data_IF_012316008423
#
_entry.id   IF_012316008423
#
_cell.length_a   1.000
_cell.length_b   1.000
_cell.length_c   1.000
_cell.angle_alpha   90.00
_cell.angle_beta   90.00
_cell.angle_gamma   90.00
#
_symmetry.space_group_name_H-M   'P 1'
#
loop_
_entity.id
_entity.type
_entity.pdbx_description
1 polymer ?
#
# COMPACT_ATOMS: atom_id res chain seq x y z
N UNK A 1 13.41 36.89 64.14
CA UNK A 1 12.68 36.97 62.89
C UNK A 1 12.75 36.41 61.93
N UNK A 2 12.49 35.32 61.83
CA UNK A 2 12.84 34.59 60.73
C UNK A 2 11.58 34.54 59.51
N UNK A 3 11.97 34.84 58.39
CA UNK A 3 11.07 35.25 57.23
C UNK A 3 11.12 33.87 57.00
N UNK A 4 9.85 33.00 56.35
CA UNK A 4 9.72 31.93 56.02
C UNK A 4 9.81 32.37 54.59
N UNK A 5 10.30 32.35 53.54
CA UNK A 5 10.32 32.18 52.29
C UNK A 5 9.22 31.29 51.53
N UNK A 6 7.96 30.89 51.16
CA UNK A 6 7.26 30.46 50.33
C UNK A 6 7.09 30.17 49.14
N UNK A 7 8.02 29.34 48.45
CA UNK A 7 8.38 29.22 46.98
C UNK A 7 7.37 28.43 46.72
N UNK A 8 6.00 28.84 46.06
CA UNK A 8 5.18 28.37 45.44
C UNK A 8 5.33 27.30 44.03
N UNK A 9 5.78 26.34 44.37
CA UNK A 9 5.67 25.90 42.58
C UNK A 9 4.74 26.00 42.33
N UNK A 10 4.61 26.44 40.97
CA UNK A 10 3.44 26.62 39.63
C UNK A 10 3.79 26.30 38.40
N UNK A 11 4.49 24.68 38.30
CA UNK A 11 4.03 24.07 37.13
C UNK A 11 4.24 22.72 37.32
N UNK A 12 2.74 22.38 36.65
CA UNK A 12 3.03 21.54 35.67
C UNK A 12 1.26 21.58 35.12
N UNK A 13 0.43 22.08 35.69
CA UNK A 13 -1.20 21.95 35.79
C UNK A 13 -1.33 22.42 34.27
N UNK A 14 -0.28 24.17 33.45
CA UNK A 14 -0.93 24.19 32.66
C UNK A 14 -0.22 23.53 31.04
N UNK A 15 0.29 22.45 31.42
CA UNK A 15 1.16 22.08 30.03
C UNK A 15 0.03 20.58 30.00
N UNK A 16 -0.34 20.11 31.37
CA UNK A 16 -0.76 19.01 30.92
C UNK A 16 -2.20 19.27 30.34
N UNK A 17 -3.16 20.36 31.22
CA UNK A 17 -4.70 20.79 30.11
C UNK A 17 -4.58 21.41 28.93
N UNK A 18 -3.01 21.77 28.82
CA UNK A 18 -3.11 22.21 27.07
C UNK A 18 -2.59 20.91 26.39
N UNK A 19 -2.30 20.07 26.87
CA UNK A 19 -1.95 18.73 26.04
C UNK A 19 -3.13 18.02 26.35
N UNK A 20 -4.05 17.58 27.27
CA UNK A 20 -5.24 17.30 27.48
C UNK A 20 -6.38 17.83 26.58
N UNK A 21 -6.45 19.38 26.20
CA UNK A 21 -6.98 20.20 25.57
C UNK A 21 -7.09 19.95 23.94
N UNK A 22 -5.81 19.39 23.57
CA UNK A 22 -4.93 19.45 22.12
C UNK A 22 -5.50 17.76 21.76
N UNK A 23 -5.54 17.28 22.64
CA UNK A 23 -5.28 15.91 22.37
C UNK A 23 -6.95 15.54 22.64
N UNK A 24 -8.32 15.92 23.16
CA UNK A 24 -8.97 16.19 22.91
C UNK A 24 -9.90 16.43 22.03
N UNK A 25 -9.50 17.64 21.11
CA UNK A 25 -9.75 18.66 20.24
C UNK A 25 -9.84 17.54 18.80
N UNK A 26 -8.58 16.85 18.73
CA UNK A 26 -8.27 15.80 17.75
C UNK A 26 -9.30 14.62 17.81
N UNK A 27 -9.49 13.95 19.47
CA UNK A 27 -10.27 12.68 19.14
C UNK A 27 -11.72 13.29 19.45
N UNK A 28 -12.55 14.99 19.27
CA UNK A 28 -13.82 14.97 19.06
C UNK A 28 -14.28 15.24 17.51
N UNK A 29 -13.56 14.71 16.30
CA UNK A 29 -13.84 14.99 15.16
C UNK A 29 -14.34 13.44 14.84
N UNK A 30 -14.49 12.56 15.30
CA UNK A 30 -14.74 11.39 14.88
C UNK A 30 -16.01 10.41 15.88
N UNK A 31 -17.28 10.22 15.47
CA UNK A 31 -18.22 9.04 15.66
C UNK A 31 -17.74 8.36 16.73
N UNK A 32 -18.06 8.20 18.11
CA UNK A 32 -17.40 7.47 19.01
C UNK A 32 -17.31 5.86 18.16
N UNK A 33 -18.25 5.33 17.61
CA UNK A 33 -18.40 4.17 16.45
C UNK A 33 -17.23 3.91 15.93
N UNK A 34 -17.10 5.06 15.12
CA UNK A 34 -15.70 5.11 14.06
C UNK A 34 -14.38 4.38 14.20
N UNK A 35 -13.94 3.25 13.90
CA UNK A 35 -12.88 2.78 13.74
C UNK A 35 -12.03 2.89 12.40
N UNK A 36 -10.34 3.37 12.85
CA UNK A 36 -9.91 3.28 11.84
C UNK A 36 -8.20 2.99 11.76
N UNK A 37 -7.94 2.39 11.30
CA UNK A 37 -6.93 1.17 11.81
C UNK A 37 -5.86 0.77 10.42
N UNK A 38 -4.26 1.14 10.70
CA UNK A 38 -3.36 0.53 9.73
C UNK A 38 -2.82 -0.81 9.92
N UNK A 39 -2.80 -1.28 9.13
CA UNK A 39 -2.21 -3.10 9.36
C UNK A 39 -1.21 -3.19 8.80
N UNK A 40 -0.17 -3.97 9.07
CA UNK A 40 1.34 -3.91 8.94
C UNK A 40 1.91 -5.35 9.18
N UNK A 41 2.26 -5.85 8.11
CA UNK A 41 2.60 -6.85 8.11
C UNK A 41 4.03 -6.71 8.33
N UNK A 42 4.55 -7.75 9.32
CA UNK A 42 5.96 -8.16 9.78
C UNK A 42 6.69 -9.02 9.53
N UNK A 43 7.64 -9.45 8.21
CA UNK A 43 8.06 -10.22 7.38
C UNK A 43 9.05 -11.24 8.33
N UNK A 44 9.74 -10.82 9.38
CA UNK A 44 10.39 -11.16 10.40
C UNK A 44 10.23 -11.78 11.87
N UNK A 45 9.03 -11.48 11.80
CA UNK A 45 8.49 -11.36 13.58
C UNK A 45 6.95 -12.58 13.55
N UNK A 46 6.62 -12.75 12.07
CA UNK A 46 5.61 -13.65 11.68
C UNK A 46 3.63 -12.82 12.88
N UNK A 47 4.04 -11.66 12.60
CA UNK A 47 2.77 -10.96 12.74
C UNK A 47 2.06 -9.89 11.92
N UNK A 48 1.01 -9.33 12.55
CA UNK A 48 0.24 -8.64 12.10
C UNK A 48 0.55 -7.13 13.14
N UNK A 49 0.75 -5.66 13.03
CA UNK A 49 0.80 -4.65 13.68
C UNK A 49 -0.36 -3.62 13.99
N UNK A 50 -1.21 -3.69 14.58
CA UNK A 50 -2.77 -2.73 14.25
C UNK A 50 -2.24 -1.85 14.94
N UNK A 51 -2.47 -0.36 14.30
CA UNK A 51 -2.35 1.23 14.67
C UNK A 51 -3.88 1.28 14.48
N UNK A 52 -4.02 2.44 16.12
CA UNK A 52 -5.49 2.99 16.03
C UNK A 52 -5.09 4.47 15.69
N UNK A 53 -5.58 4.76 14.04
CA UNK A 53 -5.06 6.48 13.26
C UNK A 53 -5.73 6.73 14.48
N UNK A 54 -7.03 6.77 15.56
CA UNK A 54 -7.12 7.90 15.78
C UNK A 54 -6.27 8.60 16.81
N UNK A 55 -6.09 7.78 17.58
CA UNK A 55 -4.86 7.47 18.86
C UNK A 55 -3.44 7.90 18.29
N UNK A 56 -2.99 7.46 17.36
CA UNK A 56 -1.72 7.45 16.97
C UNK A 56 -0.96 6.19 17.80
N UNK A 57 -1.51 4.82 18.68
CA UNK A 57 -1.01 4.07 19.13
C UNK A 57 -1.04 2.68 18.55
N UNK A 58 -0.34 1.82 19.34
CA UNK A 58 -0.32 0.21 19.06
C UNK A 58 -1.66 -0.16 19.44
N UNK A 59 -1.99 -0.54 18.74
CA UNK A 59 -3.91 -1.07 19.73
C UNK A 59 -3.58 -2.74 20.05
N UNK A 60 -2.69 -3.37 18.75
CA UNK A 60 -2.74 -4.93 19.06
C UNK A 60 -1.43 -5.42 18.51
N UNK A 61 -0.60 -6.39 18.15
CA UNK A 61 0.34 -7.17 17.57
C UNK A 61 -0.52 -8.59 17.40
N UNK A 62 -0.61 -8.86 16.17
CA UNK A 62 -1.99 -10.16 16.02
C UNK A 62 -0.63 -11.23 15.10
N UNK A 63 -0.56 -12.57 15.90
CA UNK A 63 0.20 -13.35 15.63
C UNK A 63 -0.43 -14.18 13.95
N UNK A 64 0.49 -14.17 13.33
CA UNK A 64 -0.44 -14.83 11.61
C UNK A 64 0.27 -16.09 11.39
N UNK A 65 0.62 -16.66 9.91
CA UNK A 65 1.56 -17.48 9.77
C UNK A 65 3.10 -17.23 9.44
N UNK A 66 4.16 -17.84 8.87
CA UNK A 66 5.82 -17.25 8.58
C UNK A 66 5.34 -16.50 7.99
N UNK A 67 6.58 -15.47 8.07
CA UNK A 67 6.97 -15.06 6.78
C UNK A 67 5.54 -14.09 6.55
N UNK A 68 4.95 -13.35 6.50
CA UNK A 68 3.56 -12.65 6.48
C UNK A 68 4.30 -11.49 5.48
N UNK A 69 4.00 -11.41 3.76
CA UNK A 69 4.11 -10.63 2.62
C UNK A 69 2.93 -9.49 2.06
N UNK A 70 2.59 -9.79 1.88
CA UNK A 70 0.87 -9.72 1.12
C UNK A 70 -0.09 -9.06 1.99
N UNK A 71 -0.97 -7.90 2.10
CA UNK A 71 -1.97 -7.59 2.98
C UNK A 71 -2.71 -6.74 1.97
N UNK A 72 -4.16 -7.23 2.22
CA UNK A 72 -5.40 -6.26 1.57
C UNK A 72 -6.16 -6.53 2.46
N UNK A 73 -7.12 -5.58 2.04
CA UNK A 73 -8.66 -4.81 3.15
C UNK A 73 -9.77 -5.14 2.44
N UNK A 74 -10.67 -5.96 3.00
CA UNK A 74 -12.02 -6.10 1.90
C UNK A 74 -12.70 -4.80 2.50
N UNK A 75 -13.32 -4.02 0.92
CA UNK A 75 -14.06 -2.67 0.84
C UNK A 75 -15.39 -3.42 1.58
N UNK A 76 -15.89 -4.11 1.18
CA UNK A 76 -17.23 -4.73 1.74
C UNK A 76 -17.65 -5.44 2.94
N UNK A 77 -16.19 -5.59 3.30
CA UNK A 77 -16.18 -6.55 4.71
C UNK A 77 -15.63 -5.94 6.02
N UNK A 78 -15.70 -6.23 6.83
CA UNK A 78 -14.29 -5.69 7.77
C UNK A 78 -13.46 -7.06 8.48
N UNK A 79 -12.60 -7.31 7.44
CA UNK A 79 -12.21 -7.84 7.17
C UNK A 79 -10.37 -7.62 6.61
N UNK A 80 -9.62 -8.48 6.88
CA UNK A 80 -8.03 -8.00 6.44
C UNK A 80 -7.81 -9.13 5.96
N UNK A 81 -6.99 -9.64 5.03
CA UNK A 81 -6.45 -10.85 4.44
C UNK A 81 -4.72 -10.60 4.23
N UNK A 82 -3.93 -11.65 4.52
CA UNK A 82 -2.37 -11.53 5.14
C UNK A 82 -1.90 -12.69 4.49
N UNK A 83 -1.66 -12.51 3.29
CA UNK A 83 -0.49 -13.75 2.77
C UNK A 83 0.78 -14.20 3.69
N UNK A 84 0.84 -15.24 4.30
CA UNK A 84 2.36 -15.82 4.61
C UNK A 84 2.99 -16.91 3.86
N UNK A 85 3.93 -16.31 2.78
CA UNK A 85 4.85 -16.69 2.19
C UNK A 85 5.43 -18.51 2.63
N UNK A 86 5.91 -18.10 4.33
CA UNK A 86 6.82 -19.33 4.73
C UNK A 86 6.12 -20.38 5.02
N UNK A 87 4.51 -20.00 5.08
CA UNK A 87 3.58 -21.26 6.05
C UNK A 87 2.36 -21.36 4.92
N UNK A 88 2.75 -21.03 3.55
CA UNK A 88 1.83 -21.01 2.53
C UNK A 88 0.36 -21.30 2.53
N UNK A 89 0.06 -20.18 2.85
CA UNK A 89 -1.69 -19.59 3.69
C UNK A 89 -2.14 -18.59 3.80
N UNK A 90 -3.72 -17.80 3.65
CA UNK A 90 -4.00 -16.39 4.11
C UNK A 90 -4.36 -16.62 5.26
N UNK A 91 -4.20 -15.86 6.36
CA UNK A 91 -4.34 -15.34 7.36
C UNK A 91 -6.08 -14.56 7.48
N UNK A 92 -6.92 -14.34 7.73
CA UNK A 92 -8.40 -13.57 7.28
C UNK A 92 -8.32 -13.41 9.13
N UNK A 93 -8.00 -11.90 9.15
CA UNK A 93 -8.44 -11.22 10.87
C UNK A 93 -9.61 -10.49 10.09
N UNK A 94 -10.39 -10.57 11.14
CA UNK A 94 -11.58 -9.74 11.58
C UNK A 94 -11.04 -8.14 12.21
N UNK A 95 -11.66 -7.29 11.29
CA UNK A 95 -10.81 -5.86 12.05
C UNK A 95 -12.17 -5.40 13.22
N UNK A 96 -13.12 -5.61 13.28
CA UNK A 96 -13.82 -5.26 14.69
C UNK A 96 -13.47 -6.33 15.77
N UNK A 97 -12.39 -7.10 15.94
CA UNK A 97 -11.81 -7.97 16.77
C UNK A 97 -10.35 -7.79 17.03
N UNK A 98 -9.72 -6.86 15.88
CA UNK A 98 -8.19 -7.60 15.48
C UNK A 98 -7.74 -8.75 15.63
N UNK A 99 -8.21 -9.67 15.41
CA UNK A 99 -8.19 -10.94 15.48
C UNK A 99 -7.98 -11.86 14.20
N UNK A 100 -7.14 -12.84 14.00
CA UNK A 100 -7.28 -14.24 13.03
C UNK A 100 -8.64 -14.80 13.45
N UNK A 101 -9.27 -15.32 12.86
CA UNK A 101 -10.74 -15.87 12.29
C UNK A 101 -10.74 -16.77 11.99
N UNK A 102 -9.68 -17.11 10.54
CA UNK A 102 -9.51 -18.37 9.42
C UNK A 102 -8.44 -18.00 9.27
N UNK A 103 -7.47 -19.42 9.06
CA UNK A 103 -6.69 -19.54 7.98
C UNK A 103 -7.13 -20.12 6.47
N UNK A 104 -6.65 -19.90 5.57
CA UNK A 104 -6.65 -20.66 4.18
C UNK A 104 -5.67 -21.43 3.44
N UNK A 105 -5.53 -22.37 3.18
CA UNK A 105 -4.19 -23.13 2.67
C UNK A 105 -4.16 -22.55 1.28
N UNK A 106 -3.10 -22.12 0.96
CA UNK A 106 -3.28 -21.77 -0.81
C UNK A 106 -1.60 -22.93 -1.40
N UNK A 107 -1.48 -22.44 -2.23
CA UNK A 107 -0.20 -23.33 -2.97
C UNK A 107 1.00 -22.51 -2.54
N UNK A 108 2.16 -23.30 -3.30
CA UNK A 108 3.62 -23.24 -2.31
C UNK A 108 3.99 -21.40 -2.88
N UNK A 109 4.51 -20.91 -1.87
CA UNK A 109 5.08 -19.45 -1.89
C UNK A 109 4.19 -17.96 -2.34
N UNK A 110 3.18 -18.17 -1.67
CA UNK A 110 1.91 -16.98 -1.89
C UNK A 110 2.64 -15.62 -1.89
N UNK A 111 2.59 -14.93 -2.69
CA UNK A 111 3.21 -13.77 -2.60
C UNK A 111 2.32 -12.52 -1.73
N UNK A 112 1.28 -12.22 -2.87
CA UNK A 112 0.36 -11.19 -2.69
C UNK A 112 -1.18 -11.67 -3.04
N UNK A 113 -2.17 -11.15 -2.27
CA UNK A 113 -3.38 -11.38 -2.46
C UNK A 113 -4.00 -10.04 -2.90
N UNK A 114 -5.13 -9.65 -3.96
CA UNK A 114 -6.08 -9.03 -4.27
C UNK A 114 -7.26 -9.39 -4.00
N UNK A 115 -8.26 -8.45 -4.10
CA UNK A 115 -9.31 -8.58 -3.44
C UNK A 115 -10.41 -8.15 -4.28
N UNK A 116 -11.33 -8.95 -5.15
CA UNK A 116 -12.54 -8.16 -5.66
C UNK A 116 -13.38 -6.99 -5.27
N UNK A 117 -13.90 -6.05 -6.37
CA UNK A 117 -13.86 -4.77 -5.68
C UNK A 117 -15.66 -5.01 -4.95
N UNK A 118 -16.34 -6.19 -4.97
CA UNK A 118 -17.49 -6.94 -4.41
C UNK A 118 -16.87 -7.45 -3.19
N UNK A 119 -15.79 -7.52 -3.00
CA UNK A 119 -15.45 -8.57 -1.45
C UNK A 119 -15.69 -10.06 -1.63
N UNK A 120 -16.20 -10.34 -2.79
CA UNK A 120 -16.06 -11.89 -2.46
C UNK A 120 -15.50 -12.95 -3.06
N UNK A 121 -14.34 -12.50 -3.71
CA UNK A 121 -13.18 -13.21 -4.12
C UNK A 121 -11.84 -12.50 -4.01
N UNK A 122 -10.79 -13.54 -3.40
CA UNK A 122 -9.56 -12.79 -3.92
C UNK A 122 -8.51 -13.88 -4.53
N UNK A 123 -7.77 -12.93 -5.12
CA UNK A 123 -6.37 -14.09 -6.13
C UNK A 123 -5.83 -14.02 -5.22
N UNK A 124 -4.90 -15.41 -5.34
CA UNK A 124 -3.16 -15.00 -4.84
C UNK A 124 -2.27 -15.83 -5.78
N UNK A 125 -1.20 -15.15 -6.12
CA UNK A 125 -0.67 -15.30 -7.28
C UNK A 125 0.31 -16.48 -6.18
N UNK A 126 0.80 -17.72 -6.56
CA UNK A 126 1.62 -18.90 -5.41
C UNK A 126 3.11 -18.88 -6.39
N UNK A 127 3.80 -18.27 -6.13
CA UNK A 127 5.11 -18.12 -6.96
C UNK A 127 6.01 -19.56 -7.18
N UNK A 128 6.10 -20.36 -6.12
CA UNK A 128 6.33 -21.80 -6.16
C UNK A 128 5.84 -23.05 -6.66
N UNK A 129 4.70 -22.38 -7.67
CA UNK A 129 3.71 -23.09 -7.95
C UNK A 129 2.97 -23.06 -9.25
N UNK A 130 3.61 -22.04 -10.01
CA UNK A 130 2.77 -21.78 -11.32
C UNK A 130 1.53 -21.51 -11.43
N UNK A 131 0.43 -20.64 -10.75
CA UNK A 131 -0.43 -20.56 -10.06
C UNK A 131 -1.43 -19.41 -9.35
N UNK A 132 -2.82 -19.22 -9.80
CA UNK A 132 -3.30 -18.20 -9.12
C UNK A 132 -4.15 -19.20 -8.29
N UNK A 133 -4.48 -18.81 -7.19
CA UNK A 133 -5.34 -19.23 -5.91
C UNK A 133 -6.70 -18.57 -5.89
N UNK A 134 -7.50 -18.92 -6.51
CA UNK A 134 -8.70 -17.86 -6.28
C UNK A 134 -9.77 -18.43 -4.95
N UNK A 135 -9.94 -18.05 -3.94
CA UNK A 135 -10.61 -18.04 -2.61
C UNK A 135 -12.20 -17.35 -2.58
N UNK A 136 -13.11 -18.40 -2.41
CA UNK A 136 -14.37 -17.45 -1.92
C UNK A 136 -14.23 -16.92 -0.30
N UNK A 137 -14.61 -15.68 -0.49
CA UNK A 137 -14.18 -15.32 0.71
C UNK A 137 -15.43 -14.98 1.98
N UNK A 138 -16.14 -15.47 1.09
CA UNK A 138 -17.68 -15.79 1.86
C UNK A 138 -17.34 -17.35 2.99
N UNK A 139 -16.83 -18.19 2.23
CA UNK A 139 -17.06 -19.63 2.60
C UNK A 139 -15.25 -20.04 2.93
N UNK A 140 -14.32 -18.82 2.75
CA UNK A 140 -12.91 -19.19 3.49
C UNK A 140 -12.52 -20.36 2.59
N UNK A 141 -12.50 -20.82 1.24
CA UNK A 141 -12.07 -21.69 0.89
C UNK A 141 -11.49 -21.60 -0.64
N UNK A 142 -10.03 -22.27 -1.03
CA UNK A 142 -9.84 -21.85 -2.46
C UNK A 142 -11.04 -23.21 -2.89
N UNK A 143 -11.17 -22.04 -4.24
CA UNK A 143 -12.74 -22.95 -4.98
C UNK A 143 -11.77 -23.41 -6.30
N UNK A 144 -10.97 -22.54 -6.74
CA UNK A 144 -10.05 -22.94 -8.43
C UNK A 144 -9.00 -22.92 -7.80
N UNK A 145 -7.72 -23.44 -8.47
CA UNK A 145 -6.38 -23.07 -8.82
C UNK A 145 -6.11 -22.90 -10.38
N UNK A 146 -5.70 -21.65 -10.48
CA UNK A 146 -5.43 -20.97 -12.58
C UNK A 146 -3.91 -21.58 -12.88
N UNK A 147 -3.29 -22.51 -13.54
CA UNK A 147 -2.44 -22.30 -13.76
C UNK A 147 -2.07 -21.43 -14.72
N UNK A 148 -0.93 -20.42 -14.31
CA UNK A 148 -0.32 -19.22 -15.42
C UNK A 148 1.53 -19.92 -15.56
N UNK A 149 2.15 -18.64 -16.08
CA UNK A 149 3.42 -18.93 -16.42
C UNK A 149 4.52 -18.67 -14.94
N UNK A 150 5.45 -18.94 -15.41
CA UNK A 150 6.37 -19.64 -14.44
C UNK A 150 6.78 -18.52 -13.27
N UNK A 151 7.17 -18.38 -11.97
CA UNK A 151 7.12 -17.38 -10.66
C UNK A 151 6.40 -16.35 -10.73
N UNK A 152 4.67 -16.93 -10.92
CA UNK A 152 3.88 -15.78 -10.67
C UNK A 152 4.33 -14.22 -9.44
N UNK A 153 4.54 -13.12 -9.50
CA UNK A 153 4.69 -12.07 -8.61
C UNK A 153 3.16 -11.41 -8.45
N UNK A 154 2.14 -11.16 -8.69
CA UNK A 154 1.46 -10.80 -8.78
C UNK A 154 0.15 -11.13 -9.49
N UNK A 155 -0.78 -10.99 -9.06
CA UNK A 155 -2.36 -11.28 -9.90
C UNK A 155 -3.18 -10.16 -9.12
N UNK A 156 -3.90 -9.48 -10.39
CA UNK A 156 -5.09 -8.09 -10.21
C UNK A 156 -5.76 -8.35 -11.00
N UNK A 157 -6.87 -7.80 -10.25
CA UNK A 157 -8.33 -7.72 -10.46
C UNK A 157 -8.55 -6.23 -11.22
N UNK A 158 -9.11 -6.69 -12.34
CA UNK A 158 -9.55 -5.08 -13.05
C UNK A 158 -10.66 -4.88 -12.13
N UNK A 159 -10.94 -3.13 -12.13
CA UNK A 159 -12.21 -2.44 -11.56
C UNK A 159 -13.74 -3.25 -11.89
N UNK A 160 -13.91 -4.03 -13.13
CA UNK A 160 -14.99 -4.79 -13.13
C UNK A 160 -14.85 -6.37 -12.39
N UNK A 161 -14.19 -6.30 -11.91
CA UNK A 161 -13.62 -7.64 -11.53
C UNK A 161 -14.14 -9.01 -12.77
N UNK A 162 -13.76 -8.78 -14.15
CA UNK A 162 -13.52 -9.45 -15.26
C UNK A 162 -12.62 -10.37 -15.75
N UNK A 163 -11.63 -9.38 -15.32
CA UNK A 163 -10.32 -9.88 -16.20
C UNK A 163 -9.42 -10.15 -14.38
N UNK A 164 -8.55 -10.95 -15.16
CA UNK A 164 -7.29 -11.03 -14.12
C UNK A 164 -5.64 -11.02 -14.60
N UNK A 165 -4.84 -10.08 -14.27
CA UNK A 165 -3.92 -9.76 -14.92
C UNK A 165 -2.50 -10.11 -13.86
N UNK A 166 -1.80 -11.51 -14.54
CA UNK A 166 -0.65 -12.06 -13.57
C UNK A 166 0.53 -11.44 -14.15
N UNK A 167 1.13 -11.22 -13.85
CA UNK A 167 2.67 -10.54 -13.98
C UNK A 167 3.58 -12.12 -13.57
N UNK A 168 4.07 -12.79 -14.53
CA UNK A 168 5.17 -14.05 -14.76
C UNK A 168 6.53 -13.88 -14.47
N UNK A 169 7.24 -13.54 -13.60
CA UNK A 169 8.36 -13.27 -13.41
C UNK A 169 9.61 -13.94 -13.86
N UNK A 170 9.03 -15.61 -13.30
CA UNK A 170 9.84 -16.61 -14.22
C UNK A 170 9.95 -16.99 -15.88
N UNK A 171 9.37 -16.33 -16.77
CA UNK A 171 9.25 -16.72 -18.03
C UNK A 171 8.96 -15.63 -18.62
N UNK A 172 8.79 -14.74 -18.21
CA UNK A 172 8.89 -12.62 -18.78
C UNK A 172 7.66 -12.96 -19.68
N UNK A 173 6.06 -13.41 -19.20
CA UNK A 173 5.24 -13.13 -19.71
C UNK A 173 4.01 -12.64 -18.92
N UNK A 174 2.74 -12.31 -19.29
CA UNK A 174 1.91 -11.80 -18.61
C UNK A 174 0.54 -13.07 -18.77
N UNK A 175 -0.03 -13.08 -18.09
CA UNK A 175 -1.43 -13.94 -18.08
C UNK A 175 -2.38 -13.29 -17.78
N UNK A 176 -3.92 -13.06 -18.95
CA UNK A 176 -4.83 -12.82 -19.14
C UNK A 176 -5.76 -13.94 -18.07
N UNK A 177 -6.72 -14.03 -17.04
CA UNK A 177 -7.76 -15.02 -16.44
C UNK A 177 -9.17 -14.51 -16.87
N UNK A 178 -9.64 -14.95 -17.44
CA UNK A 178 -11.47 -14.50 -17.01
C UNK A 178 -11.81 -14.91 -15.86
N UNK A 179 -12.46 -14.60 -15.25
CA UNK A 179 -12.52 -14.30 -13.53
C UNK A 179 -13.87 -15.28 -13.94
N UNK A 180 -14.76 -15.37 -14.86
CA UNK A 180 -16.02 -16.10 -14.96
C UNK A 180 -15.24 -17.18 -14.68
N UNK A 181 -14.81 -17.81 -15.70
CA UNK A 181 -14.74 -19.03 -16.05
C UNK A 181 -13.37 -19.75 -15.39
N UNK A 182 -12.88 -18.52 -14.93
CA UNK A 182 -11.61 -19.13 -14.24
C UNK A 182 -10.41 -19.98 -15.24
N UNK A 183 -10.16 -19.40 -15.94
CA UNK A 183 -8.99 -20.26 -16.77
C UNK A 183 -8.55 -18.34 -17.74
N UNK A 184 -6.99 -19.27 -18.33
CA UNK A 184 -6.54 -18.56 -18.99
C UNK A 184 -6.87 -17.99 -20.34
N UNK A 185 -7.80 -16.86 -20.33
CA UNK A 185 -7.57 -16.76 -21.83
C UNK A 185 -6.24 -15.97 -22.87
N UNK A 186 -5.43 -15.76 -22.17
CA UNK A 186 -4.41 -15.31 -23.00
C UNK A 186 -3.33 -15.28 -22.12
N UNK A 187 -2.20 -15.81 -22.77
CA UNK A 187 -0.55 -15.10 -22.21
C UNK A 187 0.36 -14.60 -23.44
N UNK A 188 0.92 -13.58 -22.47
CA UNK A 188 1.29 -12.49 -23.78
C UNK A 188 2.79 -12.51 -23.33
N UNK A 189 3.67 -12.66 -23.59
CA UNK A 189 5.24 -12.58 -23.92
C UNK A 189 5.05 -11.13 -23.75
N UNK A 190 6.08 -10.69 -22.83
CA UNK A 190 6.54 -9.11 -22.72
C UNK A 190 7.66 -8.64 -22.25
N UNK A 191 8.19 -8.71 -21.35
CA UNK A 191 9.55 -8.30 -21.03
C UNK A 191 10.26 -9.28 -19.77
N UNK A 192 11.62 -9.07 -19.53
CA UNK A 192 12.10 -9.36 -18.03
C UNK A 192 11.55 -9.16 -17.07
N UNK A 193 11.14 -9.96 -16.45
CA UNK A 193 10.68 -9.60 -14.91
C UNK A 193 9.71 -9.18 -14.82
N UNK A 194 8.64 -9.53 -15.43
CA UNK A 194 7.42 -8.39 -14.85
C UNK A 194 7.11 -8.31 -13.26
N UNK A 195 6.73 -7.33 -12.69
CA UNK A 195 6.36 -7.29 -11.44
C UNK A 195 5.65 -6.22 -11.13
N UNK A 196 4.96 -5.29 -11.02
CA UNK A 196 4.08 -4.73 -10.47
C UNK A 196 2.97 -4.51 -11.47
N UNK A 197 1.83 -4.64 -11.24
CA UNK A 197 0.81 -4.32 -12.47
C UNK A 197 -0.52 -2.81 -12.13
N UNK A 198 -0.50 -2.24 -12.85
CA UNK A 198 -1.67 -1.41 -12.46
C UNK A 198 -2.71 -1.13 -13.59
N UNK A 199 -3.89 -1.71 -13.67
CA UNK A 199 -4.99 -1.68 -14.09
C UNK A 199 -5.83 -0.17 -14.40
N UNK A 200 -6.14 0.32 -15.58
CA UNK A 200 -7.10 1.50 -15.62
C UNK A 200 -8.50 1.48 -14.86
N UNK A 201 -8.76 2.79 -14.44
CA UNK A 201 -10.61 2.39 -13.76
C UNK A 201 -11.16 2.31 -15.59
N UNK A 202 -11.33 2.54 -16.36
CA UNK A 202 -11.96 1.85 -17.37
C UNK A 202 -12.03 0.62 -18.04
N UNK A 203 -10.62 -0.19 -17.73
CA UNK A 203 -10.62 -1.28 -17.91
C UNK A 203 -9.91 -2.05 -19.26
N UNK A 204 -9.71 -0.89 -19.95
CA UNK A 204 -9.15 -0.81 -21.02
C UNK A 204 -7.34 -1.67 -21.46
N UNK A 205 -6.92 -0.88 -20.28
CA UNK A 205 -5.30 -1.12 -20.56
C UNK A 205 -5.13 -1.98 -19.02
N UNK A 206 -3.76 -2.59 -18.99
CA UNK A 206 -2.97 -2.87 -17.93
C UNK A 206 -1.80 -2.21 -18.31
N UNK A 207 -0.81 -1.79 -17.22
CA UNK A 207 0.99 -1.53 -17.17
C UNK A 207 1.50 -2.68 -15.95
N UNK A 208 2.56 -2.81 -16.85
CA UNK A 208 3.59 -3.98 -16.03
C UNK A 208 4.75 -3.05 -15.93
N UNK A 209 5.24 -2.89 -15.13
CA UNK A 209 6.83 -2.78 -14.28
C UNK A 209 7.75 -3.75 -15.02
N UNK A 210 8.62 -3.89 -15.67
CA UNK A 210 9.52 -4.51 -16.48
C UNK A 210 10.75 -4.77 -15.23
N UNK A 211 11.02 -5.13 -14.40
CA UNK A 211 12.62 -4.75 -13.06
C UNK A 211 13.43 -4.78 -14.14
N UNK A 212 13.21 -5.97 -15.09
CA UNK A 212 14.68 -6.44 -15.73
C UNK A 212 15.53 -5.53 -17.02
N UNK A 213 14.15 -5.08 -17.58
CA UNK A 213 14.62 -5.05 -18.85
C UNK A 213 14.17 -3.22 -19.07
N UNK A 214 14.28 -2.45 -17.94
CA UNK A 214 14.28 -1.10 -17.63
C UNK A 214 12.74 -0.16 -18.12
N UNK A 215 11.54 -1.51 -18.44
CA UNK A 215 10.27 -0.85 -19.39
C UNK A 215 9.03 -0.92 -18.91
N UNK A 216 7.99 -0.62 -19.32
CA UNK A 216 6.85 -0.58 -18.76
C UNK A 216 5.79 -1.37 -19.59
N UNK A 217 5.50 -2.34 -19.68
CA UNK A 217 4.76 -2.99 -20.83
C UNK A 217 3.39 -2.66 -20.76
N UNK A 218 2.33 -2.17 -22.14
CA UNK A 218 1.24 -1.40 -21.93
C UNK A 218 0.25 -2.73 -22.82
N UNK A 219 -0.57 -3.34 -22.30
CA UNK A 219 -1.80 -4.16 -22.68
C UNK A 219 -2.88 -3.69 -22.79
N UNK A 220 -3.27 -4.32 -23.92
CA UNK A 220 -5.23 -3.96 -24.32
C UNK A 220 -5.49 -4.62 -23.79
N UNK A 221 -6.28 -4.94 -22.34
CA UNK A 221 -7.34 -5.86 -21.93
C UNK A 221 -8.30 -6.76 -22.68
N UNK A 222 -8.48 -6.13 -23.70
CA UNK A 222 -9.88 -6.26 -24.49
C UNK A 222 -9.52 -7.25 -25.26
N UNK A 223 -8.19 -7.02 -26.23
CA UNK A 223 -7.52 -7.55 -27.26
C UNK A 223 -7.01 -8.67 -26.96
N UNK A 224 -5.94 -9.19 -25.64
CA UNK A 224 -5.07 -9.78 -24.88
C UNK A 224 -3.82 -9.39 -25.44
N UNK A 225 -3.49 -8.16 -26.28
CA UNK A 225 -2.51 -8.01 -26.70
C UNK A 225 -1.17 -6.91 -26.18
N UNK A 226 -0.45 -7.34 -26.07
CA UNK A 226 0.91 -6.44 -26.06
C UNK A 226 0.75 -4.79 -27.04
N UNK A 227 0.69 -3.39 -26.64
CA UNK A 227 0.57 -2.74 -27.34
C UNK A 227 1.60 -1.85 -27.25
N UNK A 228 2.82 -1.50 -26.09
CA UNK A 228 3.85 -1.08 -26.55
C UNK A 228 4.85 -1.56 -25.60
N UNK A 229 5.93 -1.17 -25.17
CA UNK A 229 7.09 -1.78 -24.30
C UNK A 229 7.31 -0.14 -24.23
N UNK A 230 7.58 0.22 -23.07
CA UNK A 230 7.92 1.82 -23.08
C UNK A 230 8.96 2.16 -22.03
N UNK A 231 9.95 2.52 -22.60
CA UNK A 231 11.88 2.52 -22.11
C UNK A 231 11.40 3.93 -20.90
N UNK A 232 12.18 3.18 -19.58
CA UNK A 232 11.77 4.03 -18.17
C UNK A 232 12.98 4.33 -17.70
N UNK A 233 13.38 4.32 -16.53
CA UNK A 233 14.70 4.35 -16.16
C UNK A 233 14.87 2.89 -15.51
N UNK A 234 16.23 2.40 -14.64
CA UNK A 234 16.33 1.36 -14.65
C UNK A 234 15.46 0.82 -13.08
N UNK A 235 15.63 -0.71 -13.42
CA UNK A 235 14.76 -1.30 -12.21
C UNK A 235 13.46 -0.63 -11.62
N UNK A 236 12.70 -0.56 -12.73
CA UNK A 236 10.95 -0.08 -12.33
C UNK A 236 10.04 -1.05 -11.93
N UNK A 237 10.35 -0.67 -10.78
CA UNK A 237 9.79 -1.54 -9.04
C UNK A 237 7.98 -0.98 -8.31
N UNK A 238 7.82 -0.10 -9.16
CA UNK A 238 6.40 -0.14 -8.43
C UNK A 238 5.49 0.95 -9.77
N UNK A 239 4.63 0.72 -9.85
CA UNK A 239 3.42 1.40 -10.80
C UNK A 239 2.52 2.12 -9.68
N UNK A 240 2.65 4.05 -9.68
CA UNK A 240 1.30 4.65 -9.02
C UNK A 240 0.42 5.02 -9.96
N UNK A 241 -0.82 4.57 -10.36
CA UNK A 241 -1.59 5.55 -11.22
C UNK A 241 -2.30 6.32 -10.80
N UNK A 242 -2.37 7.60 -11.19
CA UNK A 242 -3.74 8.69 -10.84
C UNK A 242 -4.80 8.27 -11.08
N UNK A 243 -5.18 8.60 -9.83
CA UNK A 243 -6.81 8.19 -9.26
C UNK A 243 -8.06 8.46 -10.80
N UNK A 244 -7.69 9.66 -11.72
CA UNK A 244 -8.03 9.66 -13.02
C UNK A 244 -7.47 8.87 -13.97
N UNK A 245 -6.79 7.76 -14.13
CA UNK A 245 -6.09 7.18 -14.77
C UNK A 245 -5.32 7.79 -15.53
N UNK A 246 -5.80 8.97 -16.11
CA UNK A 246 -4.64 9.82 -16.99
C UNK A 246 -3.16 9.67 -16.88
N UNK A 247 -2.22 9.40 -16.22
CA UNK A 247 -0.90 9.24 -15.86
C UNK A 247 -0.67 8.25 -14.99
N UNK A 248 0.68 7.43 -15.51
CA UNK A 248 0.93 6.37 -14.37
C UNK A 248 2.39 7.12 -14.13
N UNK A 249 3.09 7.10 -12.95
CA UNK A 249 3.94 7.24 -12.38
C UNK A 249 5.02 5.85 -12.10
N UNK A 250 6.02 5.72 -12.63
CA UNK A 250 6.79 4.78 -12.48
C UNK A 250 7.91 4.73 -11.56
N UNK A 251 8.10 4.17 -10.29
CA UNK A 251 9.61 4.66 -9.53
C UNK A 251 10.85 3.36 -10.43
N UNK A 252 11.44 4.43 -10.25
CA UNK A 252 12.80 4.16 -11.15
C UNK A 252 14.21 3.42 -9.69
N UNK A 253 14.00 2.31 -9.47
CA UNK A 253 14.93 1.92 -8.27
C UNK A 253 16.50 2.50 -8.16
N UNK A 254 17.03 1.40 -9.64
CA UNK A 254 18.52 2.11 -9.61
C UNK A 254 18.42 3.36 -10.57
N UNK A 255 18.04 3.98 -10.86
CA UNK A 255 18.22 5.66 -11.64
C UNK A 255 17.74 6.49 -10.79
N UNK A 256 17.03 6.37 -8.91
CA UNK A 256 17.08 7.51 -8.45
C UNK A 256 15.93 8.17 -8.90
N UNK A 257 15.05 7.78 -9.83
CA UNK A 257 14.09 8.49 -11.14
C UNK A 257 12.54 8.24 -10.61
N UNK A 258 11.85 8.85 -11.28
CA UNK A 258 10.33 8.82 -11.85
C UNK A 258 10.32 9.12 -12.91
N UNK A 259 9.29 8.07 -13.59
CA UNK A 259 8.75 8.03 -15.23
C UNK A 259 7.65 8.55 -15.55
N UNK A 260 7.50 9.51 -15.78
CA UNK A 260 5.53 9.51 -16.42
C UNK A 260 5.16 8.97 -17.65
N UNK A 261 3.73 8.26 -17.10
CA UNK A 261 3.33 8.09 -18.89
C UNK A 261 2.26 8.39 -19.03
N UNK A 262 1.69 9.03 -20.07
CA UNK A 262 0.54 9.21 -20.68
C UNK A 262 -0.16 8.07 -20.82
N UNK A 263 -1.31 7.68 -20.05
CA UNK A 263 -1.59 6.45 -20.40
C UNK A 263 -2.67 6.01 -21.39
N UNK A 264 -3.17 7.36 -21.99
CA UNK A 264 -3.96 7.46 -23.67
C UNK A 264 -3.13 7.04 -24.54
N UNK A 265 -2.06 7.85 -24.61
CA UNK A 265 -1.15 7.48 -26.19
C UNK A 265 0.16 6.68 -25.66
N UNK A 266 0.28 5.91 -24.66
CA UNK A 266 1.57 5.09 -24.15
C UNK A 266 2.61 5.83 -24.67
N UNK A 267 2.85 7.53 -24.03
CA UNK A 267 4.25 7.49 -24.39
C UNK A 267 4.37 8.22 -22.97
N UNK A 268 5.93 8.02 -22.77
CA UNK A 268 6.43 8.50 -21.50
C UNK A 268 6.96 10.34 -22.02
N UNK A 269 6.60 10.67 -21.02
CA UNK A 269 6.11 12.43 -20.98
C UNK A 269 7.64 13.16 -20.32
N UNK A 270 8.14 12.04 -19.13
CA UNK A 270 9.36 12.46 -18.82
C UNK A 270 10.30 11.80 -17.85
N UNK A 271 11.22 11.68 -17.34
CA UNK A 271 11.58 11.45 -16.06
C UNK A 271 12.25 12.26 -15.58
N UNK A 272 12.49 12.05 -13.98
CA UNK A 272 12.84 13.36 -12.80
C UNK A 272 13.27 12.62 -11.58
N UNK A 273 14.18 13.12 -11.28
CA UNK A 273 14.66 12.95 -10.12
C UNK A 273 14.35 12.98 -8.88
N UNK A 274 14.01 12.21 -8.17
CA UNK A 274 12.93 12.18 -6.71
C UNK A 274 13.86 11.53 -5.59
N UNK A 275 14.56 11.27 -5.66
CA UNK A 275 15.65 11.01 -4.30
C UNK A 275 16.48 9.45 -4.68
N UNK A 276 17.28 8.83 -3.67
CA UNK A 276 17.79 7.68 -4.02
C UNK A 276 16.98 6.50 -3.45
N UNK A 277 17.29 5.46 -4.62
CA UNK A 277 16.15 4.28 -4.60
C UNK A 277 14.83 4.46 -3.83
N UNK A 278 13.83 5.49 -4.99
CA UNK A 278 12.57 5.33 -5.54
C UNK A 278 11.95 4.05 -4.79
N UNK A 279 10.86 3.53 -4.25
CA UNK A 279 10.16 2.60 -3.94
C UNK A 279 8.98 2.45 -4.25
N UNK A 280 8.37 3.31 -3.94
CA UNK A 280 6.82 2.94 -3.61
C UNK A 280 6.58 4.47 -4.11
N UNK A 281 5.19 4.52 -4.64
CA UNK A 281 4.41 5.87 -4.81
C UNK A 281 2.98 5.77 -4.42
N UNK A 282 2.16 7.38 -3.89
CA UNK A 282 0.65 7.00 -3.93
C UNK A 282 0.70 8.57 -4.02
N UNK A 283 -0.57 8.42 -4.77
CA UNK A 283 -1.63 9.93 -5.17
C UNK A 283 -2.33 10.33 -4.07
N UNK A 284 -2.95 11.36 -4.05
CA UNK A 284 -4.38 11.81 -3.80
C UNK A 284 -5.45 11.84 -3.76
N UNK A 285 -6.54 11.57 -3.49
CA UNK A 285 -7.98 11.21 -4.69
C UNK A 285 -8.01 12.24 -5.12
N UNK A 286 -7.31 13.51 -4.92
CA UNK A 286 -8.02 14.75 -5.53
C UNK A 286 -6.47 14.68 -6.94
N UNK A 287 -5.91 14.25 -6.98
CA UNK A 287 -4.82 14.04 -7.94
C UNK A 287 -3.69 15.36 -8.12
N UNK A 288 -3.49 16.06 -6.57
CA UNK A 288 -3.00 17.45 -6.31
C UNK A 288 -1.46 16.98 -6.16
N UNK A 289 -1.37 15.57 -5.35
CA UNK A 289 0.07 15.49 -4.58
C UNK A 289 0.05 14.05 -4.74
N UNK A 290 1.56 13.85 -5.40
CA UNK A 290 2.15 12.22 -4.85
C UNK A 290 3.03 12.36 -3.93
N UNK A 291 3.24 11.19 -3.47
CA UNK A 291 4.19 10.80 -2.59
C UNK A 291 5.49 9.60 -2.83
N UNK A 292 6.50 9.46 -3.16
CA UNK A 292 7.46 8.51 -2.73
C UNK A 292 8.31 8.50 -1.90
N UNK A 293 8.39 7.19 -1.30
CA UNK A 293 9.47 7.09 -0.47
C UNK A 293 10.66 6.52 -1.38
N UNK A 294 11.75 7.37 -0.85
CA UNK A 294 13.11 7.13 -1.12
C UNK A 294 13.94 6.47 -0.53
N UNK A 295 13.75 5.15 -0.55
CA UNK A 295 13.95 3.70 0.23
C UNK A 295 16.05 4.02 0.81
N UNK A 296 16.38 4.44 -0.06
CA UNK A 296 18.30 5.22 -0.07
C UNK A 296 18.83 6.04 0.90
N UNK A 297 16.95 7.07 0.55
CA UNK A 297 17.60 8.51 1.22
C UNK A 297 17.21 8.83 2.47
N UNK A 298 16.41 7.56 3.12
CA UNK A 298 15.46 7.75 3.93
C UNK A 298 14.21 8.90 4.32
N UNK A 299 14.00 9.29 3.28
CA UNK A 299 13.03 10.19 3.20
C UNK A 299 11.51 9.92 2.08
N UNK A 300 10.69 10.66 2.40
CA UNK A 300 9.33 10.79 1.08
C UNK A 300 9.61 11.68 0.79
N UNK A 301 9.85 11.98 -0.76
CA UNK A 301 9.51 12.85 -1.76
C UNK A 301 7.90 13.45 -1.78
N UNK A 302 7.26 14.74 -2.16
CA UNK A 302 6.11 15.12 -1.76
C UNK A 302 6.29 15.76 -3.45
N UNK A 303 5.90 15.77 -4.03
CA UNK A 303 5.37 16.22 -5.66
C UNK A 303 4.52 16.76 -5.71
N UNK A 304 4.55 17.99 -6.15
CA UNK A 304 3.12 18.69 -6.22
C UNK A 304 2.85 18.71 -8.17
N UNK A 305 1.82 17.90 -8.43
CA UNK A 305 1.44 17.22 -9.56
C UNK A 305 1.24 18.49 -10.53
N UNK A 306 0.40 19.52 -10.50
CA UNK A 306 -0.37 20.44 -10.93
C UNK A 306 0.84 21.33 -11.70
N UNK A 307 1.94 21.67 -10.57
CA UNK A 307 2.84 22.62 -10.74
C UNK A 307 4.24 22.01 -11.58
N UNK A 308 4.26 20.59 -11.66
CA UNK A 308 5.02 19.40 -12.12
C UNK A 308 6.14 19.81 -11.15
N UNK A 309 6.40 19.52 -9.94
CA UNK A 309 7.75 19.87 -9.14
C UNK A 309 7.12 19.24 -7.48
N UNK A 310 8.66 18.73 -7.33
CA UNK A 310 8.69 18.44 -6.18
C UNK A 310 8.91 19.33 -5.00
N UNK A 311 8.12 19.64 -3.85
CA UNK A 311 8.14 20.92 -3.11
C UNK A 311 8.67 20.37 -1.53
N UNK A 312 8.91 18.90 -1.25
CA UNK A 312 9.53 18.80 -0.33
C UNK A 312 10.22 17.56 0.19
N UNK A 313 10.80 17.36 0.83
CA UNK A 313 11.63 16.05 0.47
C UNK A 313 11.59 16.11 2.72
N UNK A 314 10.87 14.71 3.02
CA UNK A 314 10.19 14.48 4.55
C UNK A 314 11.48 13.22 4.86
N UNK A 315 12.08 13.80 6.12
CA UNK A 315 13.03 12.62 6.45
C UNK A 315 12.10 11.76 7.68
N UNK A 316 12.33 10.62 7.23
CA UNK A 316 11.15 9.24 8.25
C UNK A 316 12.25 8.53 8.46
N UNK A 317 12.03 7.24 9.03
CA UNK A 317 12.87 6.19 9.40
C UNK A 317 13.70 5.18 8.46
N UNK A 318 14.33 4.45 9.07
CA UNK A 318 15.30 3.65 8.05
C UNK A 318 14.93 2.94 6.66
N UNK A 319 15.30 3.05 5.36
CA UNK A 319 14.62 2.41 4.79
C UNK A 319 12.88 2.39 4.17
N UNK A 320 12.86 3.52 3.66
CA UNK A 320 10.83 3.62 3.66
C UNK A 320 10.77 2.94 2.73
N UNK A 321 10.09 2.21 2.72
CA UNK A 321 9.26 0.88 1.60
C UNK A 321 7.89 1.48 1.17
N UNK A 322 7.15 1.21 2.31
CA UNK A 322 5.43 0.83 2.31
C UNK A 322 5.13 2.34 2.36
N UNK A 323 3.88 2.51 1.87
CA UNK A 323 3.38 4.16 1.87
C UNK A 323 1.46 3.53 1.92
N UNK A 324 0.88 4.45 2.60
CA UNK A 324 -0.37 4.77 2.70
C UNK A 324 -0.84 6.19 3.21
N UNK A 325 -2.11 6.57 2.95
CA UNK A 325 -2.86 7.46 3.51
C UNK A 325 -3.85 7.17 4.30
N UNK A 326 -4.28 8.17 5.83
CA UNK A 326 -5.38 7.85 6.13
C UNK A 326 -6.34 7.90 5.25
N UNK A 327 -7.91 7.77 5.75
CA UNK A 327 -9.10 7.75 5.26
C UNK A 327 -9.55 9.36 4.52
N UNK A 328 -9.02 10.01 5.68
CA UNK A 328 -9.26 11.57 5.56
C UNK A 328 -8.08 12.06 4.45
N UNK A 329 -6.98 11.58 4.48
CA UNK A 329 -5.83 11.73 3.51
C UNK A 329 -4.73 13.54 4.31
N UNK A 330 -5.47 13.33 5.47
CA UNK A 330 -4.63 14.22 6.60
C UNK A 330 -3.35 13.40 7.16
N UNK A 331 -2.84 12.39 7.12
CA UNK A 331 -1.96 11.20 7.95
C UNK A 331 -1.48 11.22 6.68
N UNK A 332 0.10 10.68 5.87
CA UNK A 332 0.99 10.06 5.41
C UNK A 332 1.69 9.41 6.55
N UNK A 333 1.17 7.60 5.87
CA UNK A 333 2.01 6.58 6.78
C UNK A 333 2.94 6.10 6.14
N UNK A 334 3.86 5.83 6.58
CA UNK A 334 5.18 5.61 6.03
C UNK A 334 5.70 4.34 7.14
N UNK A 335 6.40 3.39 6.09
CA UNK A 335 6.68 2.13 6.26
C UNK A 335 8.24 2.12 6.41
N UNK A 336 9.28 1.51 7.38
CA UNK A 336 10.32 1.77 7.87
C UNK A 336 10.95 0.52 8.05
N UNK A 337 11.48 -0.03 6.66
CA UNK A 337 11.25 -1.45 6.87
C UNK A 337 12.89 -1.70 7.41
N UNK A 338 13.81 -1.02 8.03
CA UNK A 338 14.95 -1.36 8.89
C UNK A 338 14.97 -0.93 10.14
N UNK A 339 14.15 0.43 10.64
CA UNK A 339 14.16 0.73 11.78
C UNK A 339 13.07 0.49 12.42
N UNK A 340 12.43 -0.97 12.11
CA UNK A 340 11.00 -0.94 12.26
C UNK A 340 9.90 -0.67 12.66
N UNK A 341 10.08 0.77 12.25
CA UNK A 341 8.65 1.59 12.83
C UNK A 341 7.60 1.96 11.75
N UNK A 342 6.49 2.66 12.10
CA UNK A 342 6.01 3.35 11.27
C UNK A 342 5.96 4.70 11.31
N UNK A 343 6.27 5.66 10.82
CA UNK A 343 6.13 7.27 10.72
C UNK A 343 5.23 7.53 9.87
N UNK A 344 4.42 8.50 11.15
CA UNK A 344 3.28 9.79 10.67
C UNK A 344 3.63 10.56 10.33
N UNK A 345 2.99 11.07 8.92
CA UNK A 345 3.15 12.50 8.81
C UNK A 345 2.21 13.04 9.00
N UNK A 346 1.77 14.32 9.21
CA UNK A 346 0.13 15.41 9.36
C UNK A 346 0.59 16.11 7.93
N UNK A 347 -0.59 16.33 7.45
CA UNK A 347 -0.34 16.76 6.01
C UNK A 347 -1.45 18.67 6.87
N UNK A 348 -0.85 19.79 7.36
CA UNK A 348 -1.76 20.67 7.45
C UNK A 348 -2.03 21.62 6.52
N UNK A 349 -3.03 22.37 6.91
CA UNK A 349 -3.57 23.34 5.97
C UNK A 349 -3.15 24.62 6.53
N UNK A 350 -1.92 25.40 5.86
CA UNK A 350 -1.29 26.63 6.07
C UNK A 350 -2.25 27.47 6.82
N UNK A 351 -1.48 27.65 8.13
CA UNK A 351 -2.77 28.94 8.49
C UNK A 351 -1.44 30.03 8.41
N UNK A 352 -2.05 31.36 7.87
CA UNK A 352 -1.21 32.09 6.80
C UNK A 352 -0.57 32.97 7.69
N UNK A 353 -0.49 32.68 9.47
CA UNK A 353 0.07 33.77 9.97
C UNK A 353 1.42 33.37 10.93
N UNK A 354 1.81 31.73 11.18
CA UNK A 354 2.73 31.33 12.22
C UNK A 354 3.30 30.08 11.42
N UNK A 355 3.58 29.20 10.41
CA UNK A 355 3.68 27.86 10.33
C UNK A 355 4.47 27.71 9.23
N UNK A 356 5.92 27.30 9.06
CA UNK A 356 6.50 26.73 8.17
C UNK A 356 6.51 25.27 7.83
N UNK A 357 5.99 25.10 6.82
CA UNK A 357 5.05 23.90 6.70
C UNK A 357 4.37 22.95 6.35
N UNK A 358 3.43 22.73 5.33
CA UNK A 358 2.81 22.26 4.71
C UNK A 358 2.61 20.53 5.13
N UNK A 359 3.55 20.09 6.23
CA UNK A 359 3.89 18.74 6.64
C UNK A 359 4.93 18.62 7.91
N UNK A 360 4.19 18.00 9.18
CA UNK A 360 4.87 17.78 10.17
C UNK A 360 5.06 16.58 10.20
N UNK A 361 6.08 15.47 10.69
CA UNK A 361 6.07 14.36 11.32
C UNK A 361 5.63 14.69 13.04
N UNK A 362 4.25 13.78 12.87
CA UNK A 362 3.86 13.35 14.36
C UNK A 362 3.99 12.64 14.97
N UNK A 363 5.00 11.34 14.70
CA UNK A 363 5.30 10.42 15.38
C UNK A 363 6.08 9.39 14.62
N UNK A 364 6.53 8.45 15.61
CA UNK A 364 7.23 7.38 14.64
C UNK A 364 7.09 6.07 15.83
N UNK A 365 5.66 5.65 15.49
CA UNK A 365 4.99 4.23 16.56
C UNK A 365 6.11 2.60 15.70
N UNK A 366 6.71 1.92 17.14
CA UNK A 366 7.52 0.93 16.66
C UNK A 366 6.81 -0.22 16.68
N UNK A 367 6.92 -1.11 15.10
CA UNK A 367 6.14 -2.52 14.99
C UNK A 367 6.62 -3.31 15.03
N UNK A 368 6.92 -4.24 14.37
CA UNK A 368 7.43 -5.65 14.24
C UNK A 368 8.66 -5.50 13.07
N UNK A 369 9.72 -6.41 12.94
CA UNK A 369 10.75 -6.73 12.84
C UNK A 369 10.20 -6.87 11.20
N UNK A 370 10.72 -6.01 10.43
CA UNK A 370 10.68 -5.74 8.74
C UNK A 370 9.69 -5.46 8.09
N UNK A 371 8.72 -4.50 8.75
CA UNK A 371 7.78 -4.22 8.05
C UNK A 371 7.64 -4.08 7.02
N UNK A 372 6.97 -4.60 5.98
CA UNK A 372 6.71 -4.74 4.44
C UNK A 372 5.65 -4.44 3.27
N UNK A 373 4.36 -4.51 4.12
CA UNK A 373 2.80 -3.79 3.46
C UNK A 373 2.18 -3.69 4.49
N UNK A 374 1.33 -2.79 3.98
CA UNK A 374 0.72 -2.00 5.00
C UNK A 374 -1.12 -1.46 4.14
N UNK A 375 -1.87 -1.42 4.88
CA UNK A 375 -3.53 -1.34 4.51
C UNK A 375 -4.26 -0.59 5.62
N UNK A 376 -4.82 0.75 5.13
CA UNK A 376 -5.86 1.38 6.08
C UNK A 376 -7.46 0.36 6.09
N UNK A 377 -7.86 0.58 7.20
CA UNK A 377 -9.24 0.06 7.13
C UNK A 377 -10.17 0.90 7.86
N UNK A 378 -10.99 1.63 7.38
CA UNK A 378 -11.68 2.54 8.49
C UNK A 378 -13.56 1.87 8.28
N UNK A 379 -13.99 1.31 9.42
CA UNK A 379 -15.73 1.44 9.56
C UNK A 379 -16.31 1.93 10.40
N UNK A 380 -17.47 1.76 10.68
CA UNK A 380 -18.43 2.07 11.78
C UNK A 380 -18.63 0.71 12.70
N UNK A 381 -18.58 0.62 13.60
CA UNK A 381 -19.31 -0.35 14.33
C UNK A 381 -20.73 -0.21 14.85
N UNK A 382 -20.86 -1.28 14.75
CA UNK A 382 -22.56 -1.39 14.78
C UNK A 382 -23.23 -1.19 16.28
N UNK A 383 -24.32 -0.44 16.21
CA UNK A 383 -24.42 0.21 17.69
C UNK A 383 -25.17 -0.95 18.52
N UNK A 384 -24.60 -0.71 19.68
CA UNK A 384 -24.72 -2.06 21.00
C UNK A 384 -26.21 -1.97 21.21
N UNK A 385 -26.71 -3.41 20.57
CA UNK A 385 -28.25 -3.91 20.71
C UNK A 385 -28.22 -3.47 22.20
#
# INVERSE_FOLDING_TARGET
MRKLLLVVVFVPIGVGLAWWYFHERQLADYAPSYREYAYITNGKSDTVSVIDLRTFQLAKTIRVGIEPTGIAANSKKNEIYVVNTGSNNVSVIDAERNAVVATIGVHGKPYFIDVSLDGKRGYVANSGSANVSVIDLDKRTVIHNVRVGASPGLARVSPDGRTIVVSNRGDGTISEIDAQYLAVRSTIPACQQPEDIAILPDNSKAFVACTGSAQVASIDLTSGKLLALLDVGNTPVHLTLKPDGGELVVSNFDSDSISIIETTTDEVGGSYLIGTHPARGIVTADNSRLYVSNFGSNTVAVYDIDQGKMIAALAVGSHPDGLALSASENYLLVLDSESGDLTVIQKRTPNKKFEPGEYSLLTMIPVGIQPNNIVVKSFILPAEK
#
